data_IF_073694761697
#
_entry.id   IF_073694761697
#
_cell.length_a   1.000
_cell.length_b   1.000
_cell.length_c   1.000
_cell.angle_alpha   90.00
_cell.angle_beta   90.00
_cell.angle_gamma   90.00
#
_symmetry.space_group_name_H-M   'P 1'
#
loop_
_entity.id
_entity.type
_entity.pdbx_description
1 polymer ?
#
# COMPACT_ATOMS: atom_id res chain seq x y z
N UNK A 1 22.60 -72.78 81.82
CA UNK A 1 22.73 -72.56 80.42
C UNK A 1 21.45 -72.70 79.49
N UNK A 2 20.49 -72.98 79.91
CA UNK A 2 19.35 -72.75 79.21
C UNK A 2 18.25 -71.44 79.05
N UNK A 3 18.39 -71.00 80.44
CA UNK A 3 17.92 -69.22 80.54
C UNK A 3 18.06 -68.30 79.90
N UNK A 4 19.76 -68.58 79.76
CA UNK A 4 19.95 -67.51 78.99
C UNK A 4 19.86 -67.71 77.74
N UNK A 5 19.73 -68.44 77.05
CA UNK A 5 19.24 -68.83 75.46
C UNK A 5 17.35 -68.49 75.65
N UNK A 6 16.48 -68.58 76.73
CA UNK A 6 15.42 -68.55 76.28
C UNK A 6 15.64 -66.56 76.58
N UNK A 7 16.02 -66.52 77.12
CA UNK A 7 16.23 -64.79 77.37
C UNK A 7 16.47 -64.19 75.46
N UNK A 8 17.45 -64.76 75.45
CA UNK A 8 18.14 -63.82 73.90
C UNK A 8 17.15 -64.33 73.01
N UNK A 9 16.24 -65.21 72.82
CA UNK A 9 15.59 -65.92 71.85
C UNK A 9 13.50 -64.60 71.86
N UNK A 10 14.08 -64.60 73.32
CA UNK A 10 12.63 -63.38 73.46
C UNK A 10 13.01 -62.25 73.17
N UNK A 11 14.08 -61.73 73.36
CA UNK A 11 14.30 -60.08 73.02
C UNK A 11 14.33 -60.09 71.53
N UNK A 12 15.09 -61.27 70.65
CA UNK A 12 15.07 -61.15 69.16
C UNK A 12 13.87 -61.31 68.45
N UNK A 13 12.73 -61.62 69.38
CA UNK A 13 11.46 -62.03 68.80
C UNK A 13 10.81 -60.78 69.00
N UNK A 14 10.66 -60.10 70.31
CA UNK A 14 10.66 -59.04 70.62
C UNK A 14 10.93 -57.37 69.34
N UNK A 15 12.15 -57.70 69.22
CA UNK A 15 13.44 -56.46 68.05
C UNK A 15 12.39 -57.08 66.54
N UNK A 16 12.29 -58.24 66.14
CA UNK A 16 11.36 -58.22 64.92
C UNK A 16 9.85 -58.01 64.67
N UNK A 17 9.26 -58.11 65.92
CA UNK A 17 8.26 -57.09 66.36
C UNK A 17 7.71 -55.76 66.02
N UNK A 18 9.16 -55.44 66.90
CA UNK A 18 9.22 -53.45 66.47
C UNK A 18 9.76 -52.93 65.35
N UNK A 19 10.32 -53.96 64.81
CA UNK A 19 10.90 -53.65 63.42
C UNK A 19 9.77 -53.67 62.33
N UNK A 20 9.41 -54.85 62.39
CA UNK A 20 7.60 -55.17 61.24
C UNK A 20 6.66 -53.79 62.10
N UNK A 21 6.16 -53.20 63.36
CA UNK A 21 5.57 -52.32 63.44
C UNK A 21 6.24 -51.38 62.85
N UNK A 22 7.39 -50.71 62.83
CA UNK A 22 8.18 -49.74 62.06
C UNK A 22 7.82 -49.41 60.79
N UNK A 23 7.95 -50.81 59.97
CA UNK A 23 8.48 -51.18 58.42
C UNK A 23 6.69 -50.49 58.05
N UNK A 24 5.57 -51.75 58.79
CA UNK A 24 4.51 -51.16 58.90
C UNK A 24 3.44 -49.58 58.58
N UNK A 25 4.28 -48.88 59.76
CA UNK A 25 4.19 -47.63 59.86
C UNK A 25 4.47 -46.43 58.99
N UNK A 26 6.05 -46.63 58.70
CA UNK A 26 6.77 -46.31 57.57
C UNK A 26 6.11 -46.28 56.47
N UNK A 27 5.34 -47.72 55.66
CA UNK A 27 4.51 -47.82 54.43
C UNK A 27 3.02 -47.16 54.59
N UNK A 28 2.39 -46.68 55.90
CA UNK A 28 1.29 -46.49 56.07
C UNK A 28 1.52 -45.02 55.44
N UNK A 29 2.56 -44.10 56.24
CA UNK A 29 3.13 -43.34 56.10
C UNK A 29 3.35 -42.77 54.90
N UNK A 30 3.74 -43.49 54.15
CA UNK A 30 4.10 -43.05 52.77
C UNK A 30 2.88 -43.28 51.67
N UNK A 31 1.71 -44.16 52.35
CA UNK A 31 0.36 -44.06 51.66
C UNK A 31 0.24 -43.01 51.58
N UNK A 32 0.13 -42.34 52.96
CA UNK A 32 -0.87 -40.91 52.87
C UNK A 32 -0.44 -40.23 52.71
N UNK A 33 0.71 -39.84 52.40
CA UNK A 33 1.79 -39.60 51.88
C UNK A 33 1.57 -39.02 49.86
N UNK A 34 1.26 -40.18 49.52
CA UNK A 34 1.05 -40.36 47.80
C UNK A 34 -0.58 -40.10 47.84
N UNK A 35 -1.24 -40.48 48.95
CA UNK A 35 -2.95 -40.51 48.88
C UNK A 35 -3.13 -38.42 49.26
N UNK A 36 -2.68 -38.07 49.91
CA UNK A 36 -1.91 -36.35 50.38
C UNK A 36 -1.65 -36.01 48.72
N UNK A 37 -0.69 -36.07 48.48
CA UNK A 37 -0.49 -35.59 46.91
C UNK A 37 -1.26 -35.85 45.78
N UNK A 38 -1.84 -37.03 45.57
CA UNK A 38 -2.88 -37.01 44.91
C UNK A 38 -3.87 -36.23 44.72
N UNK A 39 -4.75 -36.14 46.47
CA UNK A 39 -5.54 -35.13 46.50
C UNK A 39 -5.33 -33.72 46.50
N UNK A 40 -3.66 -33.16 47.02
CA UNK A 40 -3.06 -32.08 46.88
C UNK A 40 -3.11 -31.65 45.66
N UNK A 41 -2.96 -32.31 44.58
CA UNK A 41 -2.54 -32.29 43.05
C UNK A 41 -3.95 -31.83 42.38
N UNK A 42 -5.07 -32.98 42.65
CA UNK A 42 -6.24 -33.19 42.32
C UNK A 42 -7.04 -31.67 42.44
N UNK A 43 -6.66 -30.93 43.59
CA UNK A 43 -7.24 -30.10 43.84
C UNK A 43 -6.35 -29.14 43.38
N UNK A 44 -5.53 -28.79 42.70
CA UNK A 44 -4.40 -28.14 41.86
C UNK A 44 -4.96 -28.03 40.26
N UNK A 45 -4.99 -29.20 39.97
CA UNK A 45 -5.22 -29.23 38.52
C UNK A 45 -6.35 -29.49 38.18
N UNK A 46 -7.47 -29.01 39.05
CA UNK A 46 -8.55 -28.61 38.67
C UNK A 46 -9.31 -26.62 38.17
N UNK A 47 -7.68 -26.29 38.85
CA UNK A 47 -7.63 -24.69 38.28
C UNK A 47 -6.38 -24.21 37.51
N UNK A 48 -5.46 -24.95 37.20
CA UNK A 48 -4.19 -24.31 36.46
C UNK A 48 -3.89 -25.59 35.57
N UNK A 49 -3.48 -24.79 34.10
CA UNK A 49 -2.75 -26.07 33.17
C UNK A 49 -1.15 -25.96 33.76
N UNK A 50 -0.84 -26.41 34.61
CA UNK A 50 0.51 -26.59 34.82
C UNK A 50 1.61 -27.90 35.13
N UNK A 51 3.00 -27.70 34.50
CA UNK A 51 3.92 -28.66 34.69
C UNK A 51 3.69 -29.99 35.81
N UNK A 52 3.68 -30.62 35.70
CA UNK A 52 3.41 -31.93 37.05
C UNK A 52 4.73 -32.44 37.57
N UNK A 53 5.78 -32.32 36.88
CA UNK A 53 6.93 -32.63 37.46
C UNK A 53 7.91 -32.04 38.70
N UNK A 54 7.50 -30.78 38.87
CA UNK A 54 8.45 -29.88 40.14
C UNK A 54 7.33 -29.78 41.13
N UNK A 55 6.07 -30.13 41.46
CA UNK A 55 5.12 -30.26 42.51
C UNK A 55 5.42 -30.48 43.56
N UNK A 56 6.32 -32.06 43.80
CA UNK A 56 6.09 -32.55 44.68
C UNK A 56 7.33 -31.77 45.92
N UNK A 57 7.91 -31.32 45.75
CA UNK A 57 8.39 -30.34 46.23
C UNK A 57 8.16 -29.17 46.88
N UNK A 58 7.29 -28.68 46.28
CA UNK A 58 6.08 -27.96 46.93
C UNK A 58 4.92 -28.41 47.82
N UNK A 59 4.52 -29.87 47.82
CA UNK A 59 4.34 -30.28 48.73
C UNK A 59 4.59 -30.85 49.93
N UNK A 60 5.88 -31.29 50.11
CA UNK A 60 6.53 -31.25 51.21
C UNK A 60 6.80 -30.16 52.09
N UNK A 61 7.29 -28.76 50.97
CA UNK A 61 7.42 -28.02 51.55
C UNK A 61 6.00 -27.47 52.44
N UNK A 62 4.65 -27.66 52.23
CA UNK A 62 3.27 -27.83 52.44
C UNK A 62 3.45 -28.01 54.58
N UNK A 63 3.74 -29.58 53.78
CA UNK A 63 3.59 -30.64 54.85
C UNK A 63 4.65 -31.06 56.23
N UNK A 64 6.05 -29.92 55.59
CA UNK A 64 7.27 -29.26 56.63
C UNK A 64 6.29 -27.97 57.64
N UNK A 65 5.77 -27.90 57.21
CA UNK A 65 5.05 -26.26 57.66
C UNK A 65 3.91 -26.40 58.68
N UNK A 66 3.12 -27.70 58.61
CA UNK A 66 2.45 -27.97 60.05
C UNK A 66 3.07 -29.02 60.71
N UNK A 67 4.78 -29.57 60.69
CA UNK A 67 5.22 -30.46 61.68
C UNK A 67 5.79 -29.35 63.00
N UNK A 68 5.94 -29.11 63.99
CA UNK A 68 5.91 -28.34 64.72
C UNK A 68 7.68 -28.40 64.91
N UNK A 69 8.25 -27.29 65.15
CA UNK A 69 10.04 -27.64 64.90
C UNK A 69 10.79 -27.66 63.71
N UNK A 70 10.12 -27.92 62.56
CA UNK A 70 10.93 -28.01 60.72
C UNK A 70 10.08 -26.98 60.09
N UNK A 71 9.25 -26.10 61.29
CA UNK A 71 8.69 -24.85 60.21
C UNK A 71 9.93 -24.05 59.56
N UNK A 72 10.41 -23.80 60.56
CA UNK A 72 11.81 -22.59 60.09
C UNK A 72 12.55 -23.06 59.22
N UNK A 73 12.61 -24.69 58.45
CA UNK A 73 13.47 -24.84 57.09
C UNK A 73 12.95 -24.90 55.94
N UNK A 74 11.65 -24.49 55.98
CA UNK A 74 10.78 -24.01 54.85
C UNK A 74 9.76 -23.24 54.69
N UNK A 75 10.42 -22.05 53.58
CA UNK A 75 9.51 -20.97 53.55
C UNK A 75 9.14 -21.20 52.23
N UNK A 76 7.95 -21.67 52.70
CA UNK A 76 6.80 -21.87 51.87
C UNK A 76 6.06 -20.63 51.18
N UNK A 77 6.08 -19.66 50.29
CA UNK A 77 6.03 -18.70 49.87
C UNK A 77 4.52 -19.03 48.89
N UNK A 78 3.67 -18.20 49.52
CA UNK A 78 2.36 -18.83 49.00
C UNK A 78 1.62 -17.87 47.50
N UNK A 79 2.12 -18.83 46.44
CA UNK A 79 2.03 -16.94 44.89
C UNK A 79 0.80 -17.28 45.40
N UNK A 80 0.40 -15.70 45.90
CA UNK A 80 -0.83 -15.02 45.94
C UNK A 80 -2.16 -15.62 45.17
N UNK A 81 -2.95 -16.09 45.63
CA UNK A 81 -4.11 -16.42 45.02
C UNK A 81 -5.02 -15.70 45.08
N UNK A 82 -4.64 -14.46 43.79
CA UNK A 82 -5.84 -13.88 43.53
C UNK A 82 -6.92 -14.65 43.19
N UNK A 83 -8.34 -13.83 43.68
CA UNK A 83 -9.66 -14.81 43.43
C UNK A 83 -9.35 -14.97 42.02
N UNK A 84 -9.66 -16.25 41.92
CA UNK A 84 -9.96 -16.59 40.39
C UNK A 84 -10.99 -16.41 39.44
N UNK A 85 -11.82 -15.92 40.10
CA UNK A 85 -13.04 -14.80 39.80
C UNK A 85 -12.91 -13.89 39.08
N UNK A 86 -11.82 -12.89 40.20
CA UNK A 86 -11.23 -11.63 39.70
C UNK A 86 -10.08 -11.73 38.61
N UNK A 87 -9.58 -13.09 38.35
CA UNK A 87 -8.19 -12.90 36.98
C UNK A 87 -8.92 -13.37 36.32
N UNK A 88 -10.38 -14.27 35.81
CA UNK A 88 -10.76 -14.27 34.89
C UNK A 88 -11.60 -12.86 34.39
N UNK A 89 -12.11 -12.35 35.28
CA UNK A 89 -12.54 -11.11 34.98
C UNK A 89 -11.75 -10.20 34.42
N UNK A 90 -10.46 -10.15 35.29
CA UNK A 90 -9.36 -9.07 34.38
C UNK A 90 -8.73 -9.33 33.07
N UNK A 91 -8.63 -10.78 32.31
CA UNK A 91 -8.63 -11.69 31.30
C UNK A 91 -10.16 -11.57 30.21
N UNK A 92 -10.92 -11.36 30.83
CA UNK A 92 -11.90 -10.89 30.06
C UNK A 92 -11.73 -9.43 29.54
N UNK A 93 -12.08 -8.39 30.86
CA UNK A 93 -12.02 -7.13 30.69
C UNK A 93 -11.01 -7.04 29.42
N UNK A 94 -9.38 -7.17 29.55
CA UNK A 94 -8.44 -7.12 28.57
C UNK A 94 -8.77 -7.70 27.27
N UNK A 95 -9.58 -9.07 26.80
CA UNK A 95 -10.14 -9.30 25.98
C UNK A 95 -10.91 -8.25 25.08
N UNK A 96 -11.62 -8.15 25.97
CA UNK A 96 -13.06 -6.71 25.58
C UNK A 96 -12.58 -5.63 25.08
N UNK A 97 -11.27 -5.09 25.67
CA UNK A 97 -10.99 -3.87 25.49
C UNK A 97 -9.89 -3.86 24.24
N UNK A 98 -9.15 -5.36 23.64
CA UNK A 98 -8.40 -5.52 22.59
C UNK A 98 -9.44 -5.56 21.63
N UNK A 99 -10.58 -6.06 21.47
CA UNK A 99 -11.71 -6.48 20.79
C UNK A 99 -12.08 -4.96 20.19
N UNK A 100 -12.05 -4.53 21.27
CA UNK A 100 -12.51 -2.70 21.23
C UNK A 100 -11.82 -2.01 20.22
N UNK A 101 -10.71 -2.11 20.49
CA UNK A 101 -9.21 -0.90 20.19
C UNK A 101 -9.56 -1.79 18.51
N UNK A 102 -9.51 -3.23 18.36
CA UNK A 102 -9.47 -3.57 16.76
C UNK A 102 -10.56 -3.41 15.98
N UNK A 103 -11.55 -3.30 16.57
CA UNK A 103 -13.07 -2.47 15.87
C UNK A 103 -12.99 -1.24 15.65
N UNK A 104 -12.30 0.06 16.26
CA UNK A 104 -12.07 1.15 15.83
C UNK A 104 -10.96 1.10 15.33
N UNK A 105 -9.75 0.19 14.77
CA UNK A 105 -8.78 0.33 14.28
C UNK A 105 -9.33 -0.02 12.65
N UNK A 106 -9.94 -0.84 12.56
CA UNK A 106 -10.71 -1.53 11.42
C UNK A 106 -11.85 -0.52 11.08
N UNK A 107 -12.55 0.26 12.10
CA UNK A 107 -13.63 1.01 11.81
C UNK A 107 -12.85 2.81 11.18
N UNK A 108 -11.59 3.10 11.42
CA UNK A 108 -10.53 3.70 10.32
C UNK A 108 -10.09 3.62 9.66
N UNK A 109 -9.59 2.31 9.76
CA UNK A 109 -9.13 1.96 8.34
C UNK A 109 -10.20 1.59 7.10
N UNK A 110 -11.52 1.65 7.63
CA UNK A 110 -12.53 0.89 6.05
C UNK A 110 -13.12 2.49 5.72
N UNK A 111 -12.88 3.82 6.68
CA UNK A 111 -12.84 4.72 6.32
C UNK A 111 -12.36 5.59 5.60
N UNK A 112 -10.56 5.62 5.57
CA UNK A 112 -9.52 5.82 5.32
C UNK A 112 -9.38 5.18 3.91
N UNK A 113 -10.07 4.08 3.85
CA UNK A 113 -9.77 3.16 2.57
C UNK A 113 -11.48 3.54 1.56
N UNK A 114 -12.62 3.94 1.83
CA UNK A 114 -13.33 4.54 1.29
C UNK A 114 -13.11 5.98 0.90
N UNK A 115 -12.22 7.30 1.80
CA UNK A 115 -11.63 8.33 1.35
C UNK A 115 -10.47 8.09 -0.05
N UNK A 116 -10.16 7.37 -0.12
CA UNK A 116 -9.04 6.50 -1.14
C UNK A 116 -9.59 6.50 -2.21
N UNK A 117 -10.60 5.71 -2.05
CA UNK A 117 -11.48 5.45 -2.99
C UNK A 117 -12.34 5.92 -3.84
N UNK A 118 -12.92 7.08 -3.08
CA UNK A 118 -13.28 8.59 -3.75
C UNK A 118 -12.27 9.58 -4.23
N UNK A 119 -11.05 9.49 -3.95
CA UNK A 119 -10.29 10.29 -4.61
C UNK A 119 -9.90 10.04 -5.86
N UNK A 120 -9.68 8.36 -6.02
CA UNK A 120 -8.90 7.49 -6.77
C UNK A 120 -10.16 8.19 -7.87
N UNK A 121 -11.31 7.25 -7.76
CA UNK A 121 -12.82 7.78 -8.47
C UNK A 121 -12.54 9.14 -9.18
N UNK A 122 -12.17 10.75 -8.70
CA UNK A 122 -12.49 11.72 -9.03
C UNK A 122 -11.29 12.00 -9.62
N UNK A 123 -9.97 11.17 -9.52
CA UNK A 123 -8.71 11.72 -10.19
C UNK A 123 -8.94 11.02 -11.83
N UNK A 124 -9.54 9.68 -11.58
CA UNK A 124 -9.78 8.59 -13.15
C UNK A 124 -10.77 9.89 -14.07
N UNK A 125 -12.06 10.26 -13.28
CA UNK A 125 -12.79 10.97 -14.34
C UNK A 125 -12.06 12.34 -14.39
N UNK A 126 -11.29 13.02 -13.94
CA UNK A 126 -10.38 14.42 -14.03
C UNK A 126 -9.30 13.97 -15.35
N UNK A 127 -8.99 12.63 -15.42
CA UNK A 127 -7.91 12.06 -16.55
C UNK A 127 -8.58 11.47 -17.66
N UNK A 128 -10.24 10.82 -17.49
CA UNK A 128 -10.37 10.76 -18.46
C UNK A 128 -11.49 12.04 -19.16
N UNK A 129 -11.18 12.89 -18.67
CA UNK A 129 -11.73 14.65 -19.64
C UNK A 129 -10.54 14.79 -20.48
N UNK A 130 -9.45 14.64 -19.17
CA UNK A 130 -7.99 15.39 -19.98
C UNK A 130 -7.76 14.84 -21.18
N UNK A 131 -8.02 12.89 -21.38
CA UNK A 131 -7.91 12.16 -22.76
C UNK A 131 -8.36 12.53 -23.62
N UNK A 132 -9.72 13.19 -23.30
CA UNK A 132 -10.59 13.68 -24.19
C UNK A 132 -10.25 14.73 -24.67
N UNK A 133 -9.88 15.80 -24.24
CA UNK A 133 -9.81 16.96 -24.67
C UNK A 133 -8.20 16.85 -25.52
N UNK A 134 -7.28 16.03 -24.85
CA UNK A 134 -6.48 15.69 -25.74
C UNK A 134 -6.02 15.56 -27.27
N UNK A 135 -7.19 14.53 -27.26
CA UNK A 135 -7.67 13.49 -28.49
C UNK A 135 -8.27 14.54 -29.31
N UNK A 136 -8.94 15.40 -28.77
CA UNK A 136 -9.97 16.50 -29.88
C UNK A 136 -8.55 17.84 -29.80
N UNK A 137 -7.75 17.85 -29.09
CA UNK A 137 -6.47 18.89 -29.71
C UNK A 137 -5.73 18.26 -30.82
N UNK A 138 -5.43 16.74 -30.37
CA UNK A 138 -4.43 16.16 -31.14
C UNK A 138 -5.01 16.51 -32.87
N UNK A 139 -6.04 15.87 -33.10
CA UNK A 139 -6.95 15.81 -34.00
C UNK A 139 -6.97 17.13 -34.63
N UNK A 140 -7.61 18.41 -34.36
CA UNK A 140 -6.85 19.75 -34.53
C UNK A 140 -6.12 20.40 -35.00
N UNK A 141 -5.06 19.77 -34.55
CA UNK A 141 -3.72 20.05 -34.78
C UNK A 141 -2.91 19.50 -36.13
N UNK A 142 -3.64 17.99 -36.29
CA UNK A 142 -3.30 16.76 -37.28
C UNK A 142 -4.62 17.88 -38.80
N UNK A 143 -5.18 18.29 -38.27
CA UNK A 143 -6.20 19.14 -39.33
C UNK A 143 -5.38 20.11 -39.59
N UNK A 144 -5.15 21.11 -38.69
CA UNK A 144 -4.31 22.43 -39.23
C UNK A 144 -3.12 22.54 -39.79
N UNK A 145 -2.00 21.13 -39.30
CA UNK A 145 -0.74 20.70 -40.10
C UNK A 145 -1.05 20.47 -41.54
N UNK A 146 -1.93 19.42 -41.44
CA UNK A 146 -2.62 18.78 -43.14
C UNK A 146 -2.99 19.96 -43.87
N UNK A 147 -3.87 21.05 -43.28
CA UNK A 147 -3.95 22.56 -44.01
C UNK A 147 -2.74 23.32 -44.85
N UNK A 148 -1.77 23.93 -43.27
CA UNK A 148 -0.78 24.45 -43.52
C UNK A 148 0.82 22.97 -44.85
N UNK A 149 0.30 22.08 -44.48
CA UNK A 149 1.53 21.54 -45.72
C UNK A 149 0.25 21.80 -46.99
N UNK A 150 -0.35 21.35 -46.96
CA UNK A 150 -0.96 21.72 -48.33
C UNK A 150 -1.29 22.80 -48.75
N UNK A 151 -1.33 24.05 -48.02
CA UNK A 151 -1.38 25.63 -47.99
C UNK A 151 0.63 25.34 -48.87
N UNK A 152 1.55 24.80 -47.89
CA UNK A 152 2.78 25.36 -48.63
C UNK A 152 3.21 24.59 -49.75
N UNK A 153 2.41 23.26 -49.87
CA UNK A 153 2.58 22.54 -51.30
C UNK A 153 2.35 22.91 -52.48
N UNK A 154 1.40 24.26 -52.49
CA UNK A 154 0.23 24.94 -53.07
C UNK A 154 1.62 26.44 -53.60
N UNK A 155 2.20 26.95 -52.30
CA UNK A 155 3.19 27.99 -52.46
C UNK A 155 3.76 27.49 -53.58
N UNK A 156 4.85 26.50 -53.13
CA UNK A 156 5.91 25.75 -53.66
C UNK A 156 5.62 25.14 -55.58
N UNK A 157 4.35 24.34 -55.98
CA UNK A 157 3.95 24.37 -56.76
C UNK A 157 3.63 25.58 -57.82
N UNK A 158 2.94 26.71 -57.18
CA UNK A 158 2.82 28.07 -58.11
C UNK A 158 4.07 28.49 -57.97
N UNK A 159 5.05 28.74 -57.54
CA UNK A 159 6.49 29.38 -57.23
C UNK A 159 7.29 28.49 -58.61
N UNK A 160 7.57 27.10 -58.57
CA UNK A 160 7.85 25.95 -59.67
C UNK A 160 7.39 26.62 -61.26
N UNK A 161 5.96 26.78 -60.92
CA UNK A 161 5.67 27.14 -62.27
C UNK A 161 5.47 28.65 -62.56
N UNK A 162 5.39 29.67 -61.66
CA UNK A 162 6.07 30.92 -62.03
C UNK A 162 7.31 30.95 -62.54
N UNK A 163 8.13 30.44 -62.42
CA UNK A 163 9.87 30.08 -62.64
C UNK A 163 9.62 29.77 -63.93
N UNK A 164 9.10 28.56 -64.32
CA UNK A 164 9.19 27.75 -65.56
C UNK A 164 8.25 28.77 -66.79
N UNK A 165 7.46 29.65 -66.40
CA UNK A 165 6.70 30.16 -67.29
C UNK A 165 6.76 31.57 -67.71
N UNK A 166 6.44 32.02 -68.99
CA UNK A 166 6.69 33.61 -69.05
C UNK A 166 5.75 34.15 -68.38
N UNK A 167 6.13 35.53 -67.94
CA UNK A 167 5.24 36.32 -67.23
C UNK A 167 3.89 36.95 -67.75
N UNK A 168 3.73 37.08 -68.77
CA UNK A 168 2.83 37.59 -69.82
C UNK A 168 1.75 36.07 -70.15
N UNK A 169 2.32 34.77 -70.16
CA UNK A 169 1.49 33.76 -70.71
C UNK A 169 0.41 32.95 -68.94
N UNK A 170 1.35 33.56 -67.98
CA UNK A 170 0.61 33.13 -66.52
C UNK A 170 -0.46 34.33 -65.98
N UNK A 171 0.13 35.29 -66.62
CA UNK A 171 -0.83 36.23 -66.24
C UNK A 171 -2.55 36.34 -66.15
N UNK A 172 -2.75 35.98 -67.13
CA UNK A 172 -4.15 35.45 -67.25
C UNK A 172 -4.84 34.53 -66.54
N UNK A 173 -3.95 33.70 -66.03
CA UNK A 173 -4.12 32.52 -64.94
C UNK A 173 -4.48 32.77 -63.57
N UNK A 174 -3.09 33.91 -63.38
CA UNK A 174 -3.26 34.19 -62.03
C UNK A 174 -4.22 35.25 -61.85
N UNK A 175 -4.98 36.08 -62.73
CA UNK A 175 -5.93 37.01 -62.46
C UNK A 175 -7.17 36.35 -61.88
N UNK A 176 -7.14 34.91 -62.34
CA UNK A 176 -8.77 34.23 -61.82
C UNK A 176 -9.21 34.36 -60.35
N UNK A 177 -10.41 34.25 -60.08
CA UNK A 177 -10.85 34.40 -58.67
C UNK A 177 -10.38 33.26 -57.85
N UNK A 178 -10.29 31.80 -58.26
CA UNK A 178 -9.72 30.44 -58.03
C UNK A 178 -8.21 30.65 -57.25
N UNK A 179 -7.61 31.91 -57.62
CA UNK A 179 -6.55 32.00 -57.00
C UNK A 179 -6.29 33.36 -56.04
N UNK A 180 -6.34 32.98 -54.52
CA UNK A 180 -6.46 33.91 -53.67
C UNK A 180 -5.45 34.46 -53.74
N UNK A 181 -5.58 35.56 -53.33
CA UNK A 181 -4.27 37.20 -53.14
C UNK A 181 -3.44 36.64 -52.53
N UNK A 182 -3.40 36.38 -51.08
CA UNK A 182 -3.10 35.98 -49.99
C UNK A 182 -1.92 34.83 -50.68
N UNK A 183 -2.52 33.45 -51.70
CA UNK A 183 -1.75 32.68 -51.91
C UNK A 183 -0.49 33.25 -53.29
N UNK A 184 -0.89 34.59 -53.78
CA UNK A 184 -0.11 35.23 -55.15
C UNK A 184 0.73 36.28 -54.15
N UNK A 185 0.76 36.43 -53.25
CA UNK A 185 1.42 37.49 -52.13
C UNK A 185 2.63 36.25 -51.36
N UNK A 186 2.41 35.35 -50.97
CA UNK A 186 3.14 34.87 -50.03
C UNK A 186 3.94 33.60 -51.12
N UNK A 187 3.59 33.37 -52.89
CA UNK A 187 4.51 32.87 -53.69
C UNK A 187 5.52 33.65 -54.42
N UNK A 188 5.05 35.11 -54.49
CA UNK A 188 5.65 35.91 -54.63
C UNK A 188 6.99 36.47 -53.96
N UNK A 189 6.63 36.62 -52.89
CA UNK A 189 7.64 36.72 -51.46
C UNK A 189 8.31 35.17 -51.43
N UNK A 190 8.20 34.33 -52.18
CA UNK A 190 9.31 33.11 -51.98
C UNK A 190 9.95 32.97 -53.32
N UNK A 191 9.82 33.85 -54.78
CA UNK A 191 10.43 34.20 -55.74
C UNK A 191 11.64 35.75 -55.60
N UNK A 192 12.66 35.46 -56.54
CA UNK A 192 13.80 36.48 -56.70
C UNK A 192 12.77 37.91 -57.55
N UNK A 193 12.85 38.96 -56.30
CA UNK A 193 12.71 40.03 -56.69
C UNK A 193 12.34 40.79 -58.19
N UNK A 194 13.35 40.44 -59.05
CA UNK A 194 13.21 40.57 -60.18
C UNK A 194 11.93 40.02 -61.31
N UNK A 195 12.24 38.55 -60.44
CA UNK A 195 11.19 37.59 -60.96
C UNK A 195 9.35 37.92 -60.72
N UNK A 196 9.59 38.57 -59.40
CA UNK A 196 8.10 38.90 -58.90
C UNK A 196 7.83 40.22 -59.07
N UNK A 197 8.87 40.93 -60.04
CA UNK A 197 8.41 42.45 -60.43
C UNK A 197 7.60 42.10 -61.39
N UNK A 198 8.21 41.29 -62.83
CA UNK A 198 8.12 40.98 -63.65
C UNK A 198 6.28 40.54 -63.85
N UNK A 199 6.15 39.22 -62.81
CA UNK A 199 5.14 38.50 -62.88
C UNK A 199 4.16 39.59 -62.33
N UNK A 200 3.90 41.08 -61.42
CA UNK A 200 3.30 41.93 -60.88
C UNK A 200 3.11 42.60 -62.06
N UNK A 201 3.96 43.40 -62.70
CA UNK A 201 3.67 43.86 -63.99
C UNK A 201 3.01 43.09 -65.19
N UNK A 202 3.14 42.01 -65.28
CA UNK A 202 1.99 41.35 -66.39
C UNK A 202 0.76 40.96 -65.88
N UNK A 203 0.77 40.86 -64.24
CA UNK A 203 -0.88 40.71 -63.62
C UNK A 203 -1.50 42.51 -63.80
N UNK A 204 -0.42 43.32 -63.69
CA UNK A 204 -1.39 44.73 -63.48
C UNK A 204 -1.38 45.08 -64.99
N UNK A 205 -0.86 44.43 -66.17
CA UNK A 205 -1.58 44.62 -67.59
C UNK A 205 -3.04 44.06 -67.36
N UNK A 206 -3.38 43.09 -66.90
CA UNK A 206 -4.12 41.87 -67.60
C UNK A 206 -5.47 42.37 -66.16
N UNK A 207 -5.06 42.79 -65.35
CA UNK A 207 -6.11 43.24 -64.01
C UNK A 207 -5.39 44.37 -62.64
N UNK A 208 -5.20 45.64 -63.19
CA UNK A 208 -5.15 46.26 -62.21
C UNK A 208 -5.08 46.35 -60.76
N UNK A 209 -6.53 46.44 -60.83
CA UNK A 209 -7.50 46.62 -59.26
C UNK A 209 -6.30 45.02 -57.87
N UNK A 210 -6.38 43.74 -58.99
CA UNK A 210 -6.04 42.59 -58.25
C UNK A 210 -4.18 43.10 -58.23
N UNK A 211 -3.76 43.32 -59.31
CA UNK A 211 -2.70 43.90 -58.94
C UNK A 211 -2.21 45.08 -57.52
N UNK A 212 -3.04 45.93 -57.49
CA UNK A 212 -2.84 46.49 -56.27
C UNK A 212 -3.20 46.02 -55.01
N UNK A 213 -3.78 45.25 -54.92
CA UNK A 213 -4.25 44.42 -53.81
C UNK A 213 -3.08 43.84 -53.37
N UNK A 214 -2.62 42.95 -54.15
CA UNK A 214 -1.27 42.41 -54.12
C UNK A 214 0.07 42.99 -53.80
N UNK A 215 0.19 44.49 -54.33
CA UNK A 215 0.99 44.68 -53.94
C UNK A 215 0.90 45.61 -52.45
N UNK A 216 -0.64 46.10 -52.28
CA UNK A 216 -0.90 46.70 -50.54
C UNK A 216 -0.52 45.58 -49.59
N UNK A 217 -1.38 44.58 -49.83
CA UNK A 217 -0.89 43.21 -48.79
C UNK A 217 0.70 42.75 -48.60
N UNK A 218 1.78 42.59 -49.80
CA UNK A 218 3.29 42.41 -49.51
C UNK A 218 3.58 43.47 -49.11
N UNK A 219 3.18 45.13 -49.05
CA UNK A 219 3.72 46.19 -48.04
C UNK A 219 3.01 45.90 -47.07
N UNK A 220 2.18 45.33 -46.30
CA UNK A 220 2.05 45.43 -45.35
C UNK A 220 2.45 43.95 -44.47
N UNK A 221 2.69 42.66 -45.32
CA UNK A 221 3.61 41.90 -44.48
C UNK A 221 4.78 42.09 -44.44
N UNK A 222 5.11 43.37 -45.43
CA UNK A 222 6.50 43.17 -45.02
C UNK A 222 6.72 44.10 -43.90
N UNK A 223 5.92 44.67 -43.61
CA UNK A 223 6.37 46.01 -42.52
C UNK A 223 5.89 44.87 -41.22
N UNK A 224 5.51 44.17 -41.36
CA UNK A 224 4.80 43.13 -39.47
C UNK A 224 5.90 42.19 -39.67
N UNK A 225 7.25 42.15 -40.35
CA UNK A 225 8.49 40.99 -40.03
C UNK A 225 9.57 41.81 -39.61
N UNK A 226 9.38 43.28 -39.68
CA UNK A 226 10.77 44.25 -39.01
C UNK A 226 10.30 44.73 -37.97
N UNK A 227 8.60 44.45 -37.02
CA UNK A 227 8.77 44.62 -36.04
C UNK A 227 8.54 43.53 -34.96
#
# INVERSE_FOLDING_TARGET
MADEKNKKEKTKRKHRKLWRFLIIAFIVAIFLLGFGYIYFEYSRLSYFNLNLQNSWRSYLAYLIDFVPGLRNLSKYEYLEIGDPLYLQKELLDMRFQSLRDEREQLATQKQELETLLSRISQESEKLMMQREELDKLSKEYEQKIAEFNDYNNRIATLGTWLSRSTPQQIANALVREEVSVELLVDTLMTLESKAAAEILQAIALVNPQKAAEIIAKMGEKGRNVFK
#
